data_IF_354661214577
#
_entry.id   IF_354661214577
#
_cell.length_a   1.000
_cell.length_b   1.000
_cell.length_c   1.000
_cell.angle_alpha   90.00
_cell.angle_beta   90.00
_cell.angle_gamma   90.00
#
_symmetry.space_group_name_H-M   'P 1'
#
loop_
_entity.id
_entity.type
_entity.pdbx_description
1 polymer ?
#
# COMPACT_ATOMS: atom_id res chain seq x y z
N UNK A 1 -6.02 7.98 18.25
CA UNK A 1 -7.20 7.64 17.46
C UNK A 1 -8.60 7.30 18.30
N UNK A 2 -8.51 6.74 19.13
CA UNK A 2 -9.81 6.84 19.98
C UNK A 2 -10.68 6.01 19.48
N UNK A 3 -9.94 5.05 18.71
CA UNK A 3 -10.47 3.88 18.42
C UNK A 3 -9.92 2.42 19.74
N UNK A 4 -10.79 1.58 19.82
CA UNK A 4 -10.49 0.63 20.51
C UNK A 4 -9.12 -0.17 20.23
N UNK A 5 -8.38 -0.87 21.12
CA UNK A 5 -7.60 -1.94 20.44
C UNK A 5 -7.64 -3.01 20.45
N UNK A 6 -7.16 -3.70 19.36
CA UNK A 6 -7.60 -5.15 18.84
C UNK A 6 -5.94 -6.25 18.26
N UNK A 7 -6.10 -6.83 18.83
CA UNK A 7 -4.63 -7.62 18.83
C UNK A 7 -4.77 -9.36 18.85
N UNK A 8 -5.88 -9.88 19.20
CA UNK A 8 -6.04 -11.02 18.92
C UNK A 8 -7.20 -11.10 18.05
N UNK A 9 -7.31 -12.52 17.64
CA UNK A 9 -7.93 -12.54 16.07
C UNK A 9 -9.68 -13.05 17.09
N UNK A 10 -9.52 -13.15 18.44
CA UNK A 10 -11.20 -12.76 19.15
C UNK A 10 -11.60 -11.25 18.85
N UNK A 11 -10.53 -10.64 18.73
CA UNK A 11 -11.11 -9.35 19.47
C UNK A 11 -11.44 -8.23 17.90
N UNK A 12 -10.05 -9.29 16.82
CA UNK A 12 -10.74 -8.78 15.24
C UNK A 12 -11.80 -8.61 15.15
N UNK A 13 -12.31 -9.77 14.89
CA UNK A 13 -13.48 -10.34 14.36
C UNK A 13 -14.68 -9.35 14.91
N UNK A 14 -14.62 -8.97 16.15
CA UNK A 14 -15.57 -7.50 16.26
C UNK A 14 -15.86 -5.90 15.26
N UNK A 15 -14.86 -6.33 14.47
CA UNK A 15 -14.27 -4.85 13.64
C UNK A 15 -14.74 -5.21 12.38
N UNK A 16 -14.45 -4.00 10.98
CA UNK A 16 -14.80 -4.34 9.76
C UNK A 16 -13.31 -3.82 9.48
N UNK A 17 -13.02 -3.20 10.01
CA UNK A 17 -11.57 -2.17 9.73
C UNK A 17 -10.59 -2.95 10.68
N UNK A 18 -9.05 -2.79 10.42
CA UNK A 18 -8.45 -2.92 11.41
C UNK A 18 -7.09 -2.13 11.12
N UNK A 19 -6.62 -0.96 11.90
CA UNK A 19 -5.42 -0.29 11.34
C UNK A 19 -4.04 -1.06 11.92
N UNK A 20 -3.29 -1.38 11.07
CA UNK A 20 -1.95 -1.49 11.28
C UNK A 20 -0.93 -0.53 11.41
N UNK A 21 0.27 -0.17 11.78
CA UNK A 21 1.11 0.72 11.89
C UNK A 21 2.48 -0.14 11.12
N UNK A 22 3.38 -0.21 10.47
CA UNK A 22 4.45 -0.63 9.46
C UNK A 22 5.71 0.69 10.34
N UNK A 23 6.38 0.75 10.95
CA UNK A 23 7.65 1.77 11.33
C UNK A 23 8.65 1.31 10.82
N UNK A 24 8.52 1.19 9.11
CA UNK A 24 9.86 0.73 8.58
C UNK A 24 10.26 1.57 7.50
N UNK A 25 11.74 1.80 7.59
CA UNK A 25 12.67 2.44 7.12
C UNK A 25 13.82 1.98 6.11
N UNK A 26 13.79 0.43 5.94
CA UNK A 26 15.24 -0.08 6.03
C UNK A 26 15.47 -0.25 4.59
N UNK A 27 14.21 0.22 3.37
CA UNK A 27 13.80 0.83 2.09
C UNK A 27 14.64 1.49 0.90
N UNK A 28 14.84 2.71 2.23
CA UNK A 28 15.48 4.07 2.18
C UNK A 28 17.15 4.11 1.33
N UNK A 29 16.51 4.60 0.40
CA UNK A 29 17.74 4.85 -0.89
C UNK A 29 19.33 6.21 -0.73
N UNK A 30 18.55 6.86 -0.15
CA UNK A 30 19.74 7.73 0.23
C UNK A 30 20.04 8.34 1.45
N UNK A 31 21.05 8.01 1.74
CA UNK A 31 22.09 8.16 3.09
C UNK A 31 21.53 9.27 4.13
N UNK A 32 20.89 9.02 5.11
CA UNK A 32 20.22 9.72 5.97
C UNK A 32 18.83 9.19 6.82
N UNK A 33 18.08 9.81 7.38
CA UNK A 33 16.96 9.46 8.25
C UNK A 33 15.77 10.48 7.49
N UNK A 34 14.84 9.45 6.71
CA UNK A 34 13.69 9.96 6.11
C UNK A 34 12.47 10.06 6.95
N UNK A 35 12.45 10.00 8.05
CA UNK A 35 11.47 9.88 9.06
C UNK A 35 10.29 9.28 8.96
N UNK A 36 10.02 8.00 8.30
CA UNK A 36 8.84 7.45 7.36
C UNK A 36 8.91 6.31 8.89
N UNK A 37 10.12 5.65 9.50
CA UNK A 37 9.82 5.29 10.86
C UNK A 37 8.55 5.10 12.19
N UNK A 38 8.79 7.20 12.22
CA UNK A 38 7.46 7.99 12.67
C UNK A 38 6.22 8.01 12.54
N UNK A 39 6.23 7.65 11.36
CA UNK A 39 4.92 8.20 10.30
C UNK A 39 3.42 7.01 10.77
N UNK A 40 3.63 6.20 11.24
CA UNK A 40 2.56 5.50 11.78
C UNK A 40 1.77 6.17 12.97
N UNK A 41 3.50 6.85 13.92
CA UNK A 41 2.85 7.15 15.35
C UNK A 41 2.39 8.82 15.38
N UNK A 42 3.06 9.21 14.01
CA UNK A 42 2.61 10.57 13.85
C UNK A 42 1.02 10.75 13.29
N UNK A 43 0.52 10.10 12.04
CA UNK A 43 -0.80 9.97 11.42
C UNK A 43 -1.70 9.54 12.88
N UNK A 44 -1.06 8.69 14.06
CA UNK A 44 -2.04 8.22 15.08
C UNK A 44 -2.68 9.45 15.73
N UNK A 45 -1.19 10.17 15.99
CA UNK A 45 -1.24 11.61 16.79
C UNK A 45 -1.99 12.93 16.72
N UNK A 46 -2.38 12.68 15.03
CA UNK A 46 -2.86 13.78 14.36
C UNK A 46 -4.44 13.52 14.16
N UNK A 47 -4.26 12.19 13.88
CA UNK A 47 -6.15 11.50 13.97
C UNK A 47 -7.36 11.44 15.08
N UNK A 48 -6.36 12.47 15.89
CA UNK A 48 -7.37 12.59 17.17
C UNK A 48 -8.24 13.66 17.11
N UNK A 49 -7.75 15.00 15.75
CA UNK A 49 -8.45 16.41 15.91
C UNK A 49 -9.77 15.81 14.34
N UNK A 50 -9.59 14.36 13.91
CA UNK A 50 -10.56 14.59 13.14
C UNK A 50 -11.74 13.46 13.54
N UNK A 51 -13.33 13.86 13.50
CA UNK A 51 -14.34 13.01 13.44
C UNK A 51 -14.49 12.29 12.34
N UNK A 52 -15.55 11.09 12.49
CA UNK A 52 -15.97 10.45 11.32
C UNK A 52 -16.83 10.97 10.48
N UNK A 53 -17.52 12.32 10.82
CA UNK A 53 -19.13 12.86 9.68
C UNK A 53 -17.90 13.58 8.68
N UNK A 54 -18.79 13.62 7.69
CA UNK A 54 -18.50 13.96 6.37
C UNK A 54 -19.44 14.81 6.21
N UNK A 55 -19.32 15.93 5.97
CA UNK A 55 -20.55 17.29 5.60
C UNK A 55 -21.16 16.73 4.32
N UNK A 56 -19.99 16.85 2.99
CA UNK A 56 -20.70 16.54 1.82
C UNK A 56 -21.40 15.68 1.45
N UNK A 57 -21.36 14.63 2.71
CA UNK A 57 -22.17 13.56 2.13
C UNK A 57 -23.23 13.40 3.58
N UNK A 58 -23.47 14.00 4.50
CA UNK A 58 -24.36 14.37 5.69
C UNK A 58 -24.26 12.87 6.08
N UNK A 59 -23.32 12.60 6.67
CA UNK A 59 -22.85 11.01 6.86
C UNK A 59 -21.68 10.76 8.15
N UNK A 60 -21.87 10.09 9.14
CA UNK A 60 -20.96 9.64 10.03
C UNK A 60 -20.79 8.32 9.75
N UNK A 61 -18.97 8.34 9.15
CA UNK A 61 -18.69 7.24 8.88
C UNK A 61 -18.33 6.18 9.93
N UNK A 62 -18.70 5.97 11.37
CA UNK A 62 -18.26 5.21 12.26
C UNK A 62 -20.24 5.07 12.64
N UNK A 63 -21.35 5.28 11.85
CA UNK A 63 -22.50 4.87 12.34
C UNK A 63 -22.38 3.44 11.28
N UNK A 64 -21.57 3.58 10.81
CA UNK A 64 -21.63 2.19 9.49
C UNK A 64 -20.64 1.28 9.09
N UNK A 65 -19.78 1.66 10.10
CA UNK A 65 -18.24 0.71 10.26
C UNK A 65 -17.28 1.27 11.70
N UNK A 66 -17.20 -0.43 11.87
CA UNK A 66 -16.54 -0.46 12.81
C UNK A 66 -14.91 -0.63 13.13
N UNK A 67 -14.18 0.04 13.59
CA UNK A 67 -12.68 0.11 13.71
C UNK A 67 -11.59 -0.21 14.50
N UNK A 68 -11.01 -0.59 14.70
CA UNK A 68 -10.27 -0.85 15.93
C UNK A 68 -8.43 -0.58 15.33
N UNK A 69 -7.30 -0.29 16.17
CA UNK A 69 -5.74 -0.46 16.09
C UNK A 69 -5.13 -1.64 17.00
N UNK A 70 -4.95 -2.05 15.33
CA UNK A 70 -4.09 -3.34 15.88
C UNK A 70 -2.99 -2.91 16.75
N UNK A 71 -2.58 -1.77 16.38
CA UNK A 71 -0.81 -1.41 16.69
C UNK A 71 0.01 -1.37 16.01
N UNK A 72 1.35 -1.42 16.03
CA UNK A 72 2.57 -1.51 15.43
C UNK A 72 3.20 -3.11 15.42
N UNK A 73 3.47 -3.15 14.06
CA UNK A 73 4.09 -4.79 13.91
C UNK A 73 5.70 -4.38 14.80
N UNK A 74 6.28 -5.46 14.90
CA UNK A 74 7.42 -5.71 15.60
C UNK A 74 8.59 -5.24 13.94
N UNK A 75 9.44 -4.57 13.89
CA UNK A 75 10.53 -4.14 12.85
C UNK A 75 11.86 -4.47 13.48
N UNK A 76 12.37 -5.42 13.09
CA UNK A 76 14.25 -5.61 12.67
C UNK A 76 14.96 -4.46 11.73
N UNK A 77 15.38 -3.41 12.07
CA UNK A 77 16.33 -2.29 11.39
C UNK A 77 17.89 -3.41 11.44
N UNK A 78 18.01 -3.36 9.40
CA UNK A 78 19.09 -4.13 8.99
C UNK A 78 18.51 -5.91 8.56
N UNK A 79 17.25 -5.99 8.70
CA UNK A 79 16.71 -7.38 8.40
C UNK A 79 15.53 -7.44 7.51
N UNK A 80 15.64 -7.67 5.88
CA UNK A 80 14.61 -7.35 5.46
C UNK A 80 13.03 -8.67 5.80
N UNK A 81 14.11 -10.00 5.92
CA UNK A 81 13.70 -10.89 5.81
C UNK A 81 12.82 -11.02 7.63
N UNK A 82 13.38 -10.55 8.54
CA UNK A 82 12.40 -10.74 9.77
C UNK A 82 11.38 -9.86 9.70
N UNK A 83 11.60 -8.18 8.99
CA UNK A 83 10.40 -6.84 9.18
C UNK A 83 9.37 -7.79 7.70
N UNK A 84 9.80 -8.14 6.93
CA UNK A 84 9.13 -8.75 5.91
C UNK A 84 7.72 -9.93 6.20
N UNK A 85 8.35 -10.60 6.43
CA UNK A 85 8.04 -12.05 7.74
C UNK A 85 6.79 -11.04 8.88
N UNK A 86 7.10 -10.11 9.56
CA UNK A 86 6.69 -9.62 9.94
C UNK A 86 5.18 -9.03 9.63
N UNK A 87 5.36 -8.10 8.12
CA UNK A 87 4.54 -7.34 7.18
C UNK A 87 3.32 -8.28 7.62
N UNK A 88 4.05 -9.87 6.48
CA UNK A 88 2.92 -10.45 6.13
C UNK A 88 2.33 -11.13 6.75
N UNK A 89 2.80 -11.47 8.43
CA UNK A 89 2.41 -12.22 9.57
C UNK A 89 1.15 -10.98 10.51
N UNK A 90 1.13 -9.82 10.33
CA UNK A 90 0.31 -8.74 10.91
C UNK A 90 -0.69 -8.60 10.08
N UNK A 91 -0.68 -8.57 8.47
CA UNK A 91 -1.86 -8.18 7.57
C UNK A 91 -2.61 -9.74 7.43
N UNK A 92 -1.98 -10.89 7.31
CA UNK A 92 -2.21 -12.26 7.34
C UNK A 92 -3.37 -11.94 8.97
N UNK A 93 -3.23 -12.17 9.80
CA UNK A 93 -4.00 -12.32 10.86
C UNK A 93 -5.47 -10.99 11.13
N UNK A 94 -4.66 -10.20 10.54
CA UNK A 94 -5.92 -8.76 10.65
C UNK A 94 -6.98 -10.09 8.85
N UNK A 95 -6.49 -10.30 8.21
CA UNK A 95 -7.33 -10.64 7.29
C UNK A 95 -8.21 -11.99 7.58
N UNK A 96 -7.74 -12.97 8.18
CA UNK A 96 -7.99 -14.13 9.06
C UNK A 96 -9.10 -14.11 9.59
N UNK A 97 -9.28 -12.97 10.43
CA UNK A 97 -10.36 -12.12 11.70
C UNK A 97 -11.34 -11.86 10.34
N UNK A 98 -11.20 -11.97 9.03
CA UNK A 98 -12.24 -11.25 8.61
C UNK A 98 -12.14 -9.80 7.96
N UNK A 99 -11.53 -8.96 8.54
CA UNK A 99 -11.17 -7.57 8.89
C UNK A 99 -10.41 -6.89 7.20
N UNK A 100 -10.82 -5.86 7.08
CA UNK A 100 -10.17 -5.05 6.19
C UNK A 100 -9.14 -4.45 6.36
N UNK A 101 -7.49 -4.71 6.40
CA UNK A 101 -6.75 -3.82 7.11
C UNK A 101 -6.31 -2.39 6.31
N UNK A 102 -6.09 -1.40 6.96
CA UNK A 102 -5.45 -0.38 6.54
C UNK A 102 -4.02 0.08 7.19
N UNK A 103 -3.07 -0.04 6.38
CA UNK A 103 -1.90 0.22 6.85
C UNK A 103 -1.30 1.48 6.99
N UNK A 104 -0.64 2.06 8.01
CA UNK A 104 0.39 3.29 8.03
C UNK A 104 1.43 2.62 7.79
N UNK A 105 2.21 3.70 6.68
CA UNK A 105 3.34 3.16 6.93
C UNK A 105 4.63 3.68 6.81
N UNK A 106 5.78 3.13 6.95
CA UNK A 106 6.67 3.18 6.52
C UNK A 106 7.47 3.79 5.19
N UNK A 107 8.76 3.07 4.53
CA UNK A 107 8.57 3.80 3.51
C UNK A 107 8.09 2.82 2.30
N UNK A 108 8.33 2.71 0.91
CA UNK A 108 7.42 2.42 0.20
C UNK A 108 7.55 0.96 -0.31
N UNK A 109 8.79 0.38 0.25
CA UNK A 109 9.26 -1.19 0.03
C UNK A 109 8.34 -2.05 0.73
N UNK A 110 7.45 -1.70 1.73
CA UNK A 110 6.86 -2.32 2.38
C UNK A 110 5.36 -2.96 1.80
N UNK A 111 5.14 -2.13 0.20
CA UNK A 111 3.97 -2.67 -0.28
C UNK A 111 4.30 -4.12 -0.72
N UNK A 112 5.82 -4.30 -1.07
CA UNK A 112 6.14 -5.47 -1.85
C UNK A 112 5.36 -6.85 -0.98
N UNK A 113 5.96 -6.82 0.51
CA UNK A 113 4.80 -8.20 1.23
C UNK A 113 4.08 -7.88 1.39
N UNK A 114 3.40 -6.67 1.77
CA UNK A 114 2.32 -6.74 1.81
C UNK A 114 1.25 -7.20 0.77
N UNK A 115 1.42 -6.82 -0.73
CA UNK A 115 0.61 -7.27 -1.52
C UNK A 115 1.41 -8.94 -1.94
N UNK A 116 2.50 -9.16 -1.71
CA UNK A 116 2.49 -10.61 -1.58
C UNK A 116 1.78 -11.95 -0.91
N UNK A 117 1.42 -10.85 0.20
CA UNK A 117 0.66 -12.10 1.09
C UNK A 117 -0.67 -11.82 0.86
N UNK A 118 -1.04 -11.16 0.29
CA UNK A 118 -2.72 -11.39 -0.69
C UNK A 118 -2.48 -11.76 -2.11
N UNK A 119 -1.21 -11.92 -2.40
CA UNK A 119 -1.14 -13.13 -3.56
C UNK A 119 -1.20 -14.27 -3.48
N UNK A 120 -0.27 -14.83 -2.22
CA UNK A 120 -0.55 -15.85 -1.40
C UNK A 120 -2.03 -16.33 -1.26
N UNK A 121 -2.50 -15.85 -0.56
CA UNK A 121 -4.08 -16.28 -0.19
C UNK A 121 -5.08 -15.69 -1.94
N UNK A 122 -5.15 -15.30 -2.55
CA UNK A 122 -5.79 -15.05 -3.94
C UNK A 122 -5.11 -15.44 -5.61
N UNK A 123 -3.91 -15.75 -5.31
CA UNK A 123 -3.11 -16.00 -5.95
C UNK A 123 -3.09 -14.60 -7.49
N UNK A 124 -3.61 -14.98 -8.44
CA UNK A 124 -3.37 -13.89 -9.98
C UNK A 124 -4.84 -13.15 -9.79
N UNK A 125 -5.04 -13.24 -8.44
CA UNK A 125 -6.84 -12.43 -8.45
C UNK A 125 -6.51 -10.95 -7.65
N UNK A 126 -5.07 -10.27 -7.59
CA UNK A 126 -5.04 -9.42 -7.08
C UNK A 126 -5.01 -7.95 -7.97
N UNK A 127 -5.75 -7.07 -7.43
CA UNK A 127 -5.43 -6.01 -8.28
C UNK A 127 -4.80 -5.21 -7.44
N UNK A 128 -4.00 -3.93 -8.38
CA UNK A 128 -3.60 -2.76 -7.58
C UNK A 128 -3.49 -1.81 -8.00
N UNK A 129 -3.65 -0.69 -7.30
CA UNK A 129 -4.31 0.76 -7.26
C UNK A 129 -2.65 1.49 -6.56
N UNK A 130 -1.96 2.30 -7.51
CA UNK A 130 -0.89 2.76 -6.88
C UNK A 130 -0.86 4.66 -7.34
N UNK A 131 -1.27 4.83 -6.17
CA UNK A 131 -1.17 6.37 -6.46
C UNK A 131 -0.16 7.22 -6.07
N UNK A 132 0.60 7.81 -6.69
CA UNK A 132 2.19 7.98 -6.64
C UNK A 132 2.45 9.45 -7.60
N UNK A 133 3.52 10.08 -7.34
CA UNK A 133 4.20 11.01 -8.09
C UNK A 133 5.11 9.77 -8.99
N UNK A 134 5.94 8.68 -8.42
CA UNK A 134 7.14 7.66 -8.98
C UNK A 134 6.47 6.37 -9.10
N UNK A 135 7.01 5.87 -9.90
CA UNK A 135 6.80 4.68 -10.71
C UNK A 135 7.28 3.32 -9.42
N UNK A 136 8.26 3.48 -8.66
CA UNK A 136 8.68 2.23 -7.84
C UNK A 136 9.16 0.92 -8.50
N UNK A 137 9.49 1.00 -9.73
CA UNK A 137 9.75 -0.28 -10.42
C UNK A 137 11.00 -0.38 -10.94
N UNK A 138 12.15 0.22 -10.31
CA UNK A 138 13.25 0.14 -10.57
C UNK A 138 14.09 -1.39 -10.12
N UNK A 139 14.50 -2.41 -10.70
CA UNK A 139 15.50 -3.71 -10.59
C UNK A 139 16.04 -3.70 -9.65
N UNK A 140 16.66 -2.52 -8.78
CA UNK A 140 17.76 -2.02 -7.80
C UNK A 140 18.21 -0.95 -7.33
N UNK A 141 18.66 -0.49 -6.27
CA UNK A 141 19.06 1.01 -6.29
C UNK A 141 20.71 0.53 -5.73
N UNK A 142 21.47 0.58 -6.55
CA UNK A 142 23.01 -0.07 -5.72
C UNK A 142 22.50 -1.49 -5.97
N UNK A 143 23.53 -1.88 -5.06
CA UNK A 143 22.80 -3.75 -4.86
C UNK A 143 21.80 -4.07 -3.84
N UNK A 144 20.57 -3.08 -3.56
CA UNK A 144 19.41 -3.24 -2.74
C UNK A 144 18.56 -3.53 -3.76
N UNK A 145 18.42 -4.73 -3.41
CA UNK A 145 16.63 -5.00 -4.23
C UNK A 145 15.27 -4.99 -3.89
N UNK A 146 15.79 -4.58 -3.16
CA UNK A 146 14.31 -4.53 -1.37
C UNK A 146 14.36 -2.86 -1.60
N UNK A 147 14.98 -1.98 -2.22
CA UNK A 147 14.74 -0.61 -1.94
C UNK A 147 13.62 -0.15 -1.84
N UNK A 148 12.70 1.27 -1.21
CA UNK A 148 11.56 2.04 -1.92
C UNK A 148 11.22 2.09 -3.07
N UNK A 149 12.18 1.88 -4.16
CA UNK A 149 11.64 2.03 -5.53
C UNK A 149 11.63 0.97 -5.96
N UNK A 150 11.89 0.10 -5.45
CA UNK A 150 11.39 -1.24 -6.51
C UNK A 150 10.32 -2.24 -5.92
N UNK A 151 9.55 -2.02 -5.02
CA UNK A 151 8.44 -3.01 -4.53
C UNK A 151 7.51 -3.40 -5.78
N UNK A 152 7.16 -2.74 -6.75
CA UNK A 152 6.50 -3.28 -7.65
C UNK A 152 7.34 -3.78 -8.67
N UNK A 153 8.91 -3.22 -9.08
CA UNK A 153 9.56 -4.66 -9.21
C UNK A 153 9.88 -6.01 -9.24
N UNK A 154 9.92 -5.97 -7.79
CA UNK A 154 9.96 -7.52 -6.98
C UNK A 154 8.46 -7.81 -7.12
N UNK A 155 7.42 -7.26 -7.37
CA UNK A 155 6.03 -7.85 -7.07
C UNK A 155 5.67 -8.25 -8.89
N UNK A 156 6.42 -7.32 -10.13
CA UNK A 156 6.40 -8.42 -11.17
C UNK A 156 7.08 -9.52 -11.43
N UNK A 157 7.97 -9.95 -10.27
CA UNK A 157 8.91 -10.98 -10.79
C UNK A 157 7.58 -12.48 -9.64
N UNK A 158 6.65 -12.00 -8.93
CA UNK A 158 5.91 -12.81 -8.30
C UNK A 158 5.02 -13.84 -8.71
N UNK A 159 5.41 -15.43 -8.77
CA UNK A 159 4.60 -16.28 -10.06
C UNK A 159 3.20 -16.29 -9.29
N UNK A 160 2.38 -15.89 -8.26
CA UNK A 160 1.20 -15.56 -7.89
C UNK A 160 0.75 -14.10 -8.50
N UNK A 161 1.09 -13.49 -8.87
CA UNK A 161 0.89 -11.95 -9.69
C UNK A 161 0.66 -11.39 -10.53
N UNK A 162 -0.55 -11.31 -11.42
CA UNK A 162 -0.53 -10.90 -12.23
C UNK A 162 -0.76 -9.20 -12.80
N UNK A 163 0.58 -8.91 -13.24
CA UNK A 163 1.18 -7.66 -13.44
C UNK A 163 0.66 -6.89 -14.27
N UNK A 164 -0.25 -7.37 -15.02
CA UNK A 164 -1.41 -6.41 -15.98
C UNK A 164 -2.28 -5.93 -15.66
N UNK A 165 -2.52 -6.37 -13.99
CA UNK A 165 -3.49 -5.60 -12.80
C UNK A 165 -2.93 -4.89 -12.39
N UNK A 166 -2.24 -4.14 -12.39
CA UNK A 166 -1.74 -3.11 -11.54
C UNK A 166 -1.98 -1.72 -12.61
N UNK A 167 -1.90 -0.74 -12.10
CA UNK A 167 -2.42 0.65 -12.66
C UNK A 167 -1.62 1.70 -11.61
N UNK A 168 -0.58 2.33 -12.10
CA UNK A 168 0.27 3.85 -11.41
C UNK A 168 -0.42 5.05 -11.71
N UNK A 169 -0.96 5.52 -10.89
CA UNK A 169 -1.39 6.85 -11.07
C UNK A 169 -1.17 8.15 -10.87
N UNK A 170 -0.96 8.88 -11.21
CA UNK A 170 -0.88 10.48 -11.10
C UNK A 170 1.11 10.64 -11.01
N UNK A 171 1.83 9.33 -12.03
CA UNK A 171 2.83 9.74 -12.64
C UNK A 171 3.68 10.79 -12.83
N UNK A 172 4.74 11.43 -12.34
CA UNK A 172 5.26 12.88 -12.70
C UNK A 172 6.47 12.98 -12.33
N UNK A 173 6.90 14.42 -12.54
CA UNK A 173 8.35 14.71 -12.42
C UNK A 173 9.37 14.15 -12.68
N UNK A 174 10.67 15.01 -12.80
CA UNK A 174 11.95 14.30 -13.05
C UNK A 174 13.08 12.90 -12.51
N UNK A 175 11.84 12.61 -10.72
CA UNK A 175 12.62 11.88 -9.96
C UNK A 175 12.21 10.05 -11.02
N UNK A 176 11.55 10.14 -11.93
CA UNK A 176 11.15 8.93 -12.43
C UNK A 176 12.33 8.36 -13.51
N UNK A 177 13.03 7.42 -13.10
CA UNK A 177 13.63 6.87 -14.14
C UNK A 177 13.46 6.24 -15.53
N UNK A 178 14.34 6.40 -16.46
CA UNK A 178 13.55 5.73 -17.47
C UNK A 178 13.80 4.15 -17.75
N UNK A 179 14.38 3.93 -17.05
CA UNK A 179 14.38 2.06 -16.64
C UNK A 179 12.62 1.63 -16.07
N UNK A 180 12.87 2.64 -15.27
CA UNK A 180 11.42 1.93 -14.08
C UNK A 180 9.85 2.18 -15.18
N UNK A 181 10.04 2.88 -16.26
CA UNK A 181 9.17 2.93 -17.35
C UNK A 181 8.79 1.78 -18.12
N UNK A 182 10.23 0.98 -18.23
CA UNK A 182 10.58 0.05 -19.48
C UNK A 182 10.71 -1.22 -18.62
N UNK A 183 10.55 -1.23 -17.14
CA UNK A 183 10.08 -2.75 -16.76
C UNK A 183 8.64 -2.49 -16.38
N UNK A 184 7.80 -1.61 -16.13
CA UNK A 184 6.38 -1.37 -15.92
C UNK A 184 5.88 -1.97 -17.28
N UNK A 185 6.40 -1.30 -18.42
CA UNK A 185 6.14 -1.70 -20.06
C UNK A 185 6.51 -3.16 -20.13
N UNK A 186 7.19 -3.71 -20.05
CA UNK A 186 7.95 -5.21 -19.87
C UNK A 186 6.86 -6.04 -19.00
N UNK A 187 6.44 -5.73 -18.14
CA UNK A 187 5.55 -6.09 -16.98
C UNK A 187 4.01 -6.26 -17.89
N UNK A 188 4.03 -5.41 -18.54
CA UNK A 188 2.36 -4.88 -18.87
C UNK A 188 1.44 -4.41 -17.55
N UNK A 189 1.98 -3.44 -16.97
CA UNK A 189 1.35 -2.51 -16.01
C UNK A 189 0.72 -1.93 -16.60
N UNK A 190 -0.15 -0.94 -16.67
CA UNK A 190 -0.65 0.04 -17.03
C UNK A 190 -0.10 1.36 -16.04
N UNK A 191 0.27 2.48 -17.23
CA UNK A 191 0.63 3.69 -16.31
C UNK A 191 -0.29 5.18 -16.96
N UNK A 192 -0.89 5.80 -15.77
CA UNK A 192 -1.77 6.74 -15.98
C UNK A 192 -0.91 8.05 -15.46
N UNK A 193 -0.54 9.08 -16.13
CA UNK A 193 0.32 10.04 -15.45
C UNK A 193 -0.52 11.24 -15.32
N UNK A 194 -0.25 12.29 -14.68
CA UNK A 194 -0.97 13.48 -13.76
C UNK A 194 -1.34 14.19 -15.09
N UNK A 195 -0.18 13.87 -16.36
CA UNK A 195 -0.83 14.92 -17.69
C UNK A 195 -1.72 14.58 -17.87
N UNK A 196 -2.24 12.91 -18.45
CA UNK A 196 -2.82 12.47 -18.77
C UNK A 196 -4.12 12.89 -17.56
N UNK A 197 -4.24 12.14 -16.61
CA UNK A 197 -5.47 12.73 -16.03
C UNK A 197 -6.03 14.43 -15.75
N UNK A 198 -5.19 15.29 -16.31
CA UNK A 198 -5.35 16.90 -16.43
C UNK A 198 -6.34 17.20 -18.47
N UNK A 199 -5.75 15.98 -19.21
CA UNK A 199 -6.51 16.26 -20.21
C UNK A 199 -7.38 15.57 -20.95
N UNK A 200 -7.68 14.05 -19.94
CA UNK A 200 -8.73 13.51 -20.04
C UNK A 200 -9.52 13.27 -18.77
N UNK A 201 -9.81 14.52 -17.47
CA UNK A 201 -10.32 14.39 -16.63
C UNK A 201 -9.84 13.10 -15.65
N UNK A 202 -10.47 13.45 -14.48
CA UNK A 202 -9.69 12.36 -13.36
C UNK A 202 -10.92 11.34 -13.28
N UNK A 203 -12.69 11.66 -13.54
CA UNK A 203 -13.59 10.51 -13.82
C UNK A 203 -13.12 9.50 -14.77
N UNK A 204 -12.58 9.56 -16.25
CA UNK A 204 -12.28 8.65 -17.43
C UNK A 204 -11.33 8.14 -16.46
N UNK A 205 -9.76 8.63 -16.20
CA UNK A 205 -8.93 8.32 -15.82
C UNK A 205 -8.94 6.73 -14.72
N UNK A 206 -9.66 7.55 -13.63
CA UNK A 206 -10.21 6.53 -12.61
C UNK A 206 -11.01 5.27 -13.23
N UNK A 207 -12.24 5.57 -13.86
CA UNK A 207 -12.59 4.76 -14.38
C UNK A 207 -11.80 3.28 -14.67
N UNK A 208 -10.90 3.87 -16.10
CA UNK A 208 -10.12 3.33 -16.81
C UNK A 208 -9.26 2.27 -15.83
N UNK A 209 -8.86 2.80 -14.44
CA UNK A 209 -8.05 2.12 -13.92
C UNK A 209 -8.94 1.35 -12.67
N UNK A 210 -10.26 1.28 -12.39
CA UNK A 210 -10.82 0.41 -11.78
C UNK A 210 -11.52 -0.79 -12.70
N UNK A 211 -11.53 -0.33 -13.97
CA UNK A 211 -12.02 -1.27 -15.08
C UNK A 211 -10.83 -2.29 -14.95
N UNK A 212 -9.76 -1.99 -15.09
CA UNK A 212 -8.59 -3.40 -15.38
C UNK A 212 -8.23 -3.52 -14.26
N UNK A 213 -7.98 -2.61 -12.54
CA UNK A 213 -7.62 -4.05 -11.86
C UNK A 213 -8.75 -4.88 -10.95
N UNK A 214 -10.23 -4.47 -11.26
CA UNK A 214 -11.24 -5.11 -11.12
C UNK A 214 -11.43 -6.45 -11.67
N UNK A 215 -11.48 -6.62 -13.43
CA UNK A 215 -11.52 -7.59 -14.09
C UNK A 215 -10.54 -8.96 -13.12
N UNK A 216 -11.24 -10.39 -13.05
CA UNK A 216 -10.80 -11.08 -12.74
C UNK A 216 -10.11 -11.06 -10.99
N UNK A 217 -10.79 -10.62 -10.16
CA UNK A 217 -10.00 -10.44 -9.20
C UNK A 217 -10.84 -10.13 -8.47
N UNK A 218 -10.33 -10.69 -6.51
CA UNK A 218 -11.23 -11.18 -5.78
C UNK A 218 -10.57 -9.81 -4.83
N UNK A 219 -9.68 -9.14 -4.65
CA UNK A 219 -9.44 -8.25 -3.85
C UNK A 219 -8.43 -6.57 -4.87
N UNK A 220 -8.84 -5.67 -3.85
CA UNK A 220 -7.97 -4.74 -4.75
C UNK A 220 -7.06 -4.08 -3.63
N UNK A 221 -5.52 -3.96 -3.71
CA UNK A 221 -4.65 -3.46 -2.37
C UNK A 221 -4.35 -1.65 -3.53
N UNK A 222 -4.91 -0.92 -2.69
CA UNK A 222 -4.82 0.42 -3.06
C UNK A 222 -3.38 1.16 -1.98
N UNK A 223 -2.50 1.59 -2.32
CA UNK A 223 -1.77 2.46 -2.13
C UNK A 223 -1.80 3.66 -2.70
N UNK A 224 -1.53 4.51 -1.03
CA UNK A 224 -1.29 6.18 -1.45
C UNK A 224 0.06 6.79 -0.88
N UNK A 225 0.95 7.21 -2.17
CA UNK A 225 2.15 7.50 -1.14
C UNK A 225 2.33 9.26 -1.22
N UNK A 226 2.99 9.36 -0.36
CA UNK A 226 2.36 10.72 0.22
C UNK A 226 3.81 11.91 -0.01
N UNK A 227 4.32 11.26 -0.99
CA UNK A 227 5.69 12.26 -1.26
C UNK A 227 5.55 12.86 -2.78
#
# INVERSE_FOLDING_TARGET
MGMPTAKTAEELKQYDFAVMGVPFEGGCTYGGFSSCVVAPKTIRSVSTRYVGYLPDYDFDTFDYMSCCDYGDIPIQNGSYEYSFASMRKGIGEILDAGCVPITFGGDHSISYPLISELCTRHKKRVGVLHFDAHLDTMPTFGDDLYSRCSPFNRLYGDENFDSTKIVHIGIRGPRNHHQERIEAQKAGATVITAREIKLNGWQASIQKAIDIVSKDTDVIYVTVCSD
#
